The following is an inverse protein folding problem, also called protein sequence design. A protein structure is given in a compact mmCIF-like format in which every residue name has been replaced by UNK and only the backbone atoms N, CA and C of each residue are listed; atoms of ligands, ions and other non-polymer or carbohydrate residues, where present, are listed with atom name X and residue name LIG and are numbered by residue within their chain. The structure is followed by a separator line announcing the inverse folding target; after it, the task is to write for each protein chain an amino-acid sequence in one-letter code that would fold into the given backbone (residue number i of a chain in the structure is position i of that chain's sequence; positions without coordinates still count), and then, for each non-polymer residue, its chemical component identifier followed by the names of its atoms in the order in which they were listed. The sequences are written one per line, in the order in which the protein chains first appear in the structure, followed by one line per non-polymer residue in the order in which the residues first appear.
data_IF_471214320472
#
_entry.id   IF_471214320472
#
_cell.length_a   1.000
_cell.length_b   1.000
_cell.length_c   1.000
_cell.angle_alpha   90.00
_cell.angle_beta   90.00
_cell.angle_gamma   90.00
#
_symmetry.space_group_name_H-M   'P 1'
#
loop_
_entity.id
_entity.type
_entity.pdbx_description
1 polymer ?
#
# COMPACT_ATOMS: atom_id res chain seq x y z
N UNK A 1 4.78 4.46 -5.07
CA UNK A 1 4.48 3.23 -5.51
C UNK A 1 4.59 3.41 -7.20
N UNK A 2 5.54 2.56 -7.55
CA UNK A 2 5.62 2.25 -9.17
C UNK A 2 4.32 1.36 -9.62
N UNK A 3 3.53 1.26 -10.61
CA UNK A 3 2.63 1.24 -10.94
C UNK A 3 2.33 0.60 -12.49
N UNK A 4 3.17 0.82 -13.24
CA UNK A 4 3.58 0.72 -14.53
C UNK A 4 4.52 1.48 -15.38
N UNK A 5 4.67 0.86 -16.40
CA UNK A 5 6.31 0.92 -16.99
C UNK A 5 7.56 0.27 -16.65
N UNK A 6 8.66 0.69 -17.42
CA UNK A 6 9.87 0.90 -17.13
C UNK A 6 10.84 1.60 -16.98
N UNK A 7 11.75 1.51 -15.51
CA UNK A 7 12.77 2.67 -15.37
C UNK A 7 14.04 2.12 -13.84
N UNK A 8 14.28 2.87 -13.67
CA UNK A 8 15.10 2.69 -12.30
C UNK A 8 15.40 3.70 -11.61
N UNK A 9 15.33 3.44 -10.05
CA UNK A 9 15.57 4.64 -8.92
C UNK A 9 17.28 4.46 -9.10
N UNK A 10 17.95 6.36 -9.16
CA UNK A 10 19.19 5.50 -8.22
C UNK A 10 19.12 6.96 -7.03
N UNK A 11 20.00 6.26 -5.74
CA UNK A 11 20.10 7.15 -4.67
C UNK A 11 22.04 7.09 -4.32
N UNK A 12 22.43 7.33 -3.34
CA UNK A 12 23.65 7.51 -3.58
C UNK A 12 23.92 5.91 -2.76
N UNK A 13 23.02 5.16 -2.49
CA UNK A 13 22.89 4.00 -1.49
C UNK A 13 22.78 2.40 -2.47
N UNK A 14 21.93 2.81 -3.82
CA UNK A 14 21.95 1.87 -4.41
C UNK A 14 21.07 2.55 -5.66
N UNK A 15 21.16 1.49 -7.18
CA UNK A 15 20.82 1.39 -7.96
C UNK A 15 19.62 0.67 -8.40
N UNK A 16 18.52 0.43 -8.40
CA UNK A 16 17.55 -0.85 -8.72
C UNK A 16 16.33 -0.58 -9.40
N UNK A 17 16.26 -1.20 -10.53
CA UNK A 17 15.47 -1.74 -11.48
C UNK A 17 13.85 -1.45 -10.82
N UNK A 18 12.88 -0.77 -12.08
CA UNK A 18 11.64 -0.93 -11.99
C UNK A 18 11.21 -1.33 -13.16
N UNK A 19 10.89 -3.07 -12.88
CA UNK A 19 10.36 -3.38 -14.07
C UNK A 19 9.02 -4.67 -13.67
N UNK A 20 8.35 -4.58 -12.70
CA UNK A 20 6.88 -4.60 -11.68
C UNK A 20 6.36 -3.31 -11.21
N UNK A 21 5.45 -4.33 -10.44
CA UNK A 21 5.10 -3.60 -8.96
C UNK A 21 6.32 -3.12 -8.20
N UNK A 22 6.37 -1.87 -7.96
CA UNK A 22 7.65 -1.69 -6.86
C UNK A 22 7.37 -0.48 -6.03
N UNK A 23 7.97 -0.59 -4.76
CA UNK A 23 7.48 0.33 -4.27
C UNK A 23 8.75 0.96 -3.30
N UNK A 24 9.20 2.19 -3.49
CA UNK A 24 10.17 2.93 -3.07
C UNK A 24 10.35 3.85 -1.93
N UNK A 25 10.52 4.35 -0.98
CA UNK A 25 10.63 5.10 0.06
C UNK A 25 12.25 5.86 0.42
N UNK A 26 12.52 7.05 0.01
CA UNK A 26 13.64 7.56 -0.26
C UNK A 26 14.25 7.96 1.33
N UNK A 27 15.28 8.47 1.30
CA UNK A 27 15.68 9.09 2.72
C UNK A 27 15.50 10.05 2.73
N UNK A 28 14.01 10.40 3.30
CA UNK A 28 14.02 11.71 3.09
C UNK A 28 14.66 12.43 4.44
N UNK A 29 15.39 12.23 5.28
CA UNK A 29 16.00 12.87 6.36
C UNK A 29 17.54 13.25 5.61
N UNK A 30 18.19 12.72 4.96
CA UNK A 30 19.35 12.55 4.28
C UNK A 30 19.80 12.23 2.98
N UNK A 31 18.88 12.35 2.00
CA UNK A 31 19.55 12.03 0.55
C UNK A 31 18.65 12.50 -0.56
N UNK A 32 19.44 12.17 -1.56
CA UNK A 32 18.96 12.79 -3.34
C UNK A 32 18.48 11.39 -3.60
N UNK A 33 17.79 11.46 -4.41
CA UNK A 33 17.18 10.11 -5.06
C UNK A 33 16.89 11.06 -7.06
N UNK A 34 17.45 9.73 -8.08
CA UNK A 34 16.30 10.27 -9.63
C UNK A 34 15.82 9.13 -10.01
N UNK A 35 14.43 9.08 -10.25
CA UNK A 35 13.98 8.44 -11.07
C UNK A 35 14.00 8.39 -12.49
N UNK A 36 14.48 7.30 -13.68
CA UNK A 36 14.57 7.40 -14.40
C UNK A 36 13.94 6.54 -15.28
N UNK A 37 13.10 7.07 -16.65
CA UNK A 37 11.95 6.18 -16.77
C UNK A 37 12.70 5.99 -18.04
N UNK A 38 12.34 4.51 -18.69
CA UNK A 38 13.22 4.03 -20.03
C UNK A 38 12.00 3.77 -20.81
N UNK A 39 10.25 3.47 -19.76
CA UNK A 39 9.49 3.76 -20.96
C UNK A 39 8.71 4.57 -20.04
N UNK A 40 7.48 4.36 -20.93
CA UNK A 40 6.20 5.17 -19.97
C UNK A 40 6.02 4.21 -18.48
N UNK A 41 6.54 5.54 -17.94
CA UNK A 41 6.52 5.38 -16.57
C UNK A 41 5.49 5.82 -15.24
N UNK A 42 4.45 5.30 -14.65
CA UNK A 42 3.60 5.72 -14.20
C UNK A 42 3.84 5.27 -12.45
N UNK A 43 3.80 6.01 -11.52
CA UNK A 43 3.63 6.08 -10.12
C UNK A 43 2.34 6.59 -9.31
N UNK A 44 2.18 5.77 -8.45
CA UNK A 44 1.48 6.90 -7.05
C UNK A 44 2.20 7.30 -6.56
N UNK A 45 2.61 8.82 -6.17
CA UNK A 45 3.32 9.17 -4.82
C UNK A 45 1.87 9.88 -3.51
N UNK A 46 2.72 9.10 -2.96
CA UNK A 46 2.00 9.28 -1.31
C UNK A 46 2.96 10.26 -0.70
N UNK A 47 2.57 11.54 -0.49
CA UNK A 47 3.15 12.60 0.53
C UNK A 47 2.42 12.70 1.78
N UNK A 48 3.15 12.71 2.97
CA UNK A 48 2.81 12.55 4.37
C UNK A 48 3.47 13.56 5.31
N UNK A 49 2.71 13.81 6.46
CA UNK A 49 3.54 14.61 7.61
C UNK A 49 3.86 13.55 8.16
N UNK A 50 5.11 13.64 8.86
CA UNK A 50 5.51 13.21 9.98
C UNK A 50 6.01 13.92 11.35
N UNK A 51 5.13 13.32 12.38
CA UNK A 51 5.12 13.93 13.55
C UNK A 51 6.39 13.40 14.54
N UNK A 52 7.05 13.79 15.14
CA UNK A 52 7.79 13.54 16.48
C UNK A 52 7.74 11.67 16.72
N UNK A 53 6.37 12.03 16.99
CA UNK A 53 5.98 10.28 17.29
C UNK A 53 6.23 9.35 16.44
N UNK A 54 6.07 9.21 14.87
CA UNK A 54 6.26 9.18 13.68
C UNK A 54 8.17 8.88 13.31
N UNK A 55 8.60 9.94 14.05
CA UNK A 55 9.94 10.09 13.66
C UNK A 55 11.09 8.75 15.11
N UNK A 56 10.35 9.11 15.71
CA UNK A 56 10.81 8.02 17.28
C UNK A 56 10.22 6.55 17.30
N UNK A 57 9.29 6.32 16.38
CA UNK A 57 8.74 5.37 15.78
C UNK A 57 9.71 4.40 14.81
N UNK A 58 10.05 5.36 13.70
CA UNK A 58 10.67 4.97 12.42
C UNK A 58 11.97 4.52 13.19
N UNK A 59 12.82 5.07 14.17
CA UNK A 59 14.02 5.23 14.94
C UNK A 59 14.03 3.67 15.97
N UNK A 60 13.18 3.88 16.62
CA UNK A 60 13.21 2.48 16.95
C UNK A 60 13.16 0.92 16.09
N UNK A 61 12.64 1.29 15.02
CA UNK A 61 12.15 0.23 14.09
C UNK A 61 13.66 -0.19 13.61
N UNK A 62 15.02 0.88 13.57
CA UNK A 62 16.22 0.72 12.69
C UNK A 62 15.87 0.52 11.75
N UNK A 63 15.06 1.33 10.86
CA UNK A 63 14.77 1.17 9.48
C UNK A 63 15.88 2.11 8.89
N UNK A 64 16.63 1.39 7.48
CA UNK A 64 17.32 1.65 6.80
C UNK A 64 16.80 1.82 5.67
N UNK A 65 16.93 3.63 5.27
CA UNK A 65 16.71 4.14 4.52
C UNK A 65 17.63 4.31 3.40
N UNK A 66 17.45 4.89 1.51
CA UNK A 66 16.14 4.42 1.50
C UNK A 66 15.40 3.00 1.32
N UNK A 67 14.32 2.84 1.09
CA UNK A 67 13.40 1.58 1.12
C UNK A 67 13.37 0.90 -0.50
N UNK A 68 14.00 0.04 -0.72
CA UNK A 68 12.79 -0.31 -2.37
C UNK A 68 12.82 -1.61 -2.60
N UNK A 69 11.48 -1.92 -2.64
CA UNK A 69 10.45 -3.30 -2.45
C UNK A 69 9.96 -3.62 -3.75
N UNK A 70 10.58 -4.93 -4.48
CA UNK A 70 9.95 -5.20 -5.77
C UNK A 70 8.42 -6.20 -5.52
N UNK A 71 7.52 -6.20 -6.29
CA UNK A 71 6.56 -7.06 -5.27
C UNK A 71 6.91 -8.41 -5.25
N UNK A 72 7.66 -9.15 -6.12
CA UNK A 72 8.11 -10.44 -6.19
C UNK A 72 8.66 -10.16 -4.59
N UNK A 73 9.37 -9.68 -4.10
CA UNK A 73 10.24 -9.32 -2.86
C UNK A 73 9.30 -9.16 -1.27
N UNK A 74 8.42 -8.92 -2.10
CA UNK A 74 7.09 -9.11 -0.68
C UNK A 74 6.58 -10.35 0.07
N UNK A 75 6.08 -9.74 1.65
CA UNK A 75 6.09 -11.41 2.32
C UNK A 75 4.47 -11.25 1.99
N UNK A 76 3.81 -12.60 1.99
CA UNK A 76 2.70 -12.79 1.45
C UNK A 76 2.33 -12.61 3.09
N UNK A 77 0.95 -12.88 3.63
CA UNK A 77 0.42 -13.36 4.70
C UNK A 77 -1.24 -13.82 4.73
N UNK A 78 -1.54 -14.38 5.43
CA UNK A 78 -2.91 -14.31 5.72
C UNK A 78 -3.66 -13.70 7.00
N UNK A 79 -4.40 -13.75 6.66
CA UNK A 79 -6.31 -12.85 7.95
C UNK A 79 -7.88 -13.45 7.57
N UNK A 80 -8.08 -13.95 8.71
CA UNK A 80 -9.23 -14.16 8.68
C UNK A 80 -10.08 -13.99 7.97
N UNK A 81 -10.39 -12.68 8.07
CA UNK A 81 -11.43 -11.53 6.93
C UNK A 81 -10.99 -12.31 5.43
N UNK A 82 -10.09 -12.65 5.11
CA UNK A 82 -9.54 -12.72 3.63
C UNK A 82 -10.47 -14.06 3.48
N UNK A 83 -10.98 -13.64 1.71
CA UNK A 83 -11.42 -14.82 1.28
C UNK A 83 -10.61 -15.99 0.94
N UNK A 84 -11.57 -17.37 0.61
CA UNK A 84 -10.07 -18.14 0.30
C UNK A 84 -9.69 -17.75 -1.35
N UNK A 85 -10.04 -17.53 -1.80
CA UNK A 85 -9.26 -16.33 -3.00
C UNK A 85 -8.56 -15.21 -3.34
N UNK A 86 -8.63 -14.98 -1.72
CA UNK A 86 -7.55 -13.75 -1.89
C UNK A 86 -6.37 -13.61 -1.48
N UNK A 87 -5.53 -13.14 -1.72
CA UNK A 87 -4.21 -13.12 -1.03
C UNK A 87 -3.56 -11.42 -0.61
N UNK A 88 -2.50 -11.71 0.11
CA UNK A 88 -2.38 -10.14 0.45
C UNK A 88 -0.99 -10.29 1.03
N UNK A 89 -0.28 -9.10 0.34
CA UNK A 89 1.32 -9.10 0.51
C UNK A 89 1.17 -7.58 1.75
N UNK A 90 2.11 -7.75 2.88
CA UNK A 90 2.88 -6.65 3.41
C UNK A 90 4.02 -5.71 2.72
N UNK A 91 3.97 -4.87 2.31
CA UNK A 91 4.91 -4.03 1.76
C UNK A 91 5.92 -3.28 2.24
N UNK A 92 4.97 -2.52 3.56
CA UNK A 92 5.60 -1.46 4.80
C UNK A 92 5.07 -2.45 5.65
N UNK A 93 5.88 -2.37 6.88
CA UNK A 93 5.50 -3.02 8.19
C UNK A 93 5.14 -2.08 9.30
N UNK A 94 4.52 -1.86 10.26
CA UNK A 94 4.27 -0.97 10.94
C UNK A 94 5.43 -0.61 12.10
N UNK A 95 5.90 1.15 11.90
CA UNK A 95 6.82 1.59 12.84
C UNK A 95 8.07 1.90 12.15
N UNK A 96 8.43 0.69 10.30
CA UNK A 96 9.27 1.49 9.35
C UNK A 96 8.97 2.51 9.19
N UNK A 97 8.20 3.33 8.79
CA UNK A 97 7.99 4.54 8.16
C UNK A 97 6.75 5.49 9.41
N UNK A 98 7.16 5.49 10.27
CA UNK A 98 6.14 5.99 11.59
C UNK A 98 5.05 4.99 11.33
N UNK A 99 3.43 5.66 11.38
CA UNK A 99 2.79 4.98 11.83
C UNK A 99 1.60 4.61 10.57
N UNK A 100 2.52 4.10 9.21
CA UNK A 100 2.16 3.81 8.36
C UNK A 100 2.57 2.65 7.56
N UNK A 101 1.20 2.00 7.11
CA UNK A 101 1.44 0.43 6.70
C UNK A 101 1.13 0.39 5.29
N UNK A 102 1.62 -0.71 4.16
CA UNK A 102 1.09 -0.53 2.99
C UNK A 102 1.52 -2.13 2.43
N UNK A 103 0.32 -2.35 1.86
CA UNK A 103 0.51 -3.69 0.90
C UNK A 103 -0.27 -3.80 0.03
N UNK A 104 -0.55 -4.72 -0.83
CA UNK A 104 -1.31 -5.47 -2.06
C UNK A 104 -1.96 -6.40 -1.53
N UNK A 105 -3.12 -6.46 -2.25
CA UNK A 105 -4.14 -7.43 -2.30
C UNK A 105 -4.52 -7.94 -3.40
N UNK A 106 -4.89 -8.93 -4.08
CA UNK A 106 -5.00 -9.75 -5.25
C UNK A 106 -6.33 -10.60 -4.87
N UNK A 107 -7.16 -10.65 -5.27
CA UNK A 107 -8.51 -11.48 -5.34
C UNK A 107 -9.20 -11.75 -6.78
N UNK A 108 -9.82 -12.98 -6.13
CA UNK A 108 -10.40 -13.55 -7.65
C UNK A 108 -12.02 -13.81 -7.12
N UNK A 109 -12.78 -12.71 -7.56
CA UNK A 109 -14.33 -13.16 -6.88
C UNK A 109 -14.25 -12.18 -6.01
N UNK A 110 -15.19 -13.06 -5.15
CA UNK A 110 -15.37 -12.58 -3.75
C UNK A 110 -13.49 -11.87 -3.02
N UNK A 111 -13.90 -10.66 -2.41
CA UNK A 111 -12.54 -10.42 -1.68
C UNK A 111 -12.37 -10.49 -0.07
N UNK A 112 -12.45 -9.33 0.68
CA UNK A 112 -12.23 -9.31 2.33
C UNK A 112 -13.54 -8.77 2.58
N UNK A 113 -13.83 -9.01 3.81
CA UNK A 113 -15.05 -8.73 4.44
C UNK A 113 -14.41 -8.33 6.13
N UNK A 114 -14.18 -7.09 6.46
CA UNK A 114 -13.31 -6.62 7.61
C UNK A 114 -14.13 -5.80 8.54
N UNK A 115 -13.84 -5.95 9.71
CA UNK A 115 -14.68 -5.31 10.56
C UNK A 115 -13.61 -4.18 11.02
N UNK A 116 -14.18 -3.24 10.94
CA UNK A 116 -13.68 -1.95 10.93
C UNK A 116 -12.26 -1.79 11.79
N UNK A 117 -11.11 -1.48 12.17
CA UNK A 117 -10.32 -1.22 12.66
C UNK A 117 -10.49 0.22 13.15
N UNK A 118 -10.74 0.45 14.48
CA UNK A 118 -10.56 1.97 15.14
C UNK A 118 -9.32 2.71 15.20
N UNK A 119 -8.25 2.03 14.99
CA UNK A 119 -6.92 2.37 15.10
C UNK A 119 -6.15 2.63 13.67
N UNK A 120 -7.10 3.06 12.82
CA UNK A 120 -6.31 3.00 11.45
C UNK A 120 -7.27 3.55 10.63
N UNK A 121 -7.02 4.73 9.74
CA UNK A 121 -7.48 4.96 8.49
C UNK A 121 -7.30 4.31 7.35
N UNK A 122 -7.56 3.95 6.42
CA UNK A 122 -7.53 3.13 5.61
C UNK A 122 -7.77 3.45 4.04
N UNK A 123 -6.90 3.71 2.85
CA UNK A 123 -7.37 4.12 1.73
C UNK A 123 -6.55 3.11 0.50
N UNK A 124 -7.56 2.70 -0.45
CA UNK A 124 -6.89 1.86 -1.35
C UNK A 124 -6.95 2.60 -3.14
N UNK A 125 -5.95 2.16 -3.37
CA UNK A 125 -5.59 2.85 -4.74
C UNK A 125 -6.18 1.21 -5.64
N UNK A 126 -6.58 1.63 -6.64
CA UNK A 126 -6.80 0.46 -8.00
C UNK A 126 -5.84 0.06 -9.35
N UNK A 127 -5.49 -1.43 -8.78
CA UNK A 127 -4.40 -1.51 -10.29
C UNK A 127 -4.96 -1.72 -11.79
N UNK A 128 -3.94 -2.15 -12.51
CA UNK A 128 -4.64 -1.82 -13.54
C UNK A 128 -6.09 -2.92 -14.32
N UNK A 129 -6.02 -3.85 -12.77
CA UNK A 129 -6.97 -5.13 -13.27
C UNK A 129 -8.26 -4.75 -12.21
N UNK A 130 -8.52 -3.38 -11.60
CA UNK A 130 -9.18 -3.14 -10.49
C UNK A 130 -10.83 -2.87 -11.07
N UNK A 131 -11.22 -3.96 -10.53
CA UNK A 131 -13.22 -3.74 -11.06
C UNK A 131 -13.86 -4.57 -9.74
N UNK A 132 -14.29 -3.67 -8.70
CA UNK A 132 -15.04 -4.22 -8.35
C UNK A 132 -15.87 -3.20 -7.36
N UNK A 133 -16.76 -3.72 -5.89
CA UNK A 133 -17.58 -3.03 -5.45
C UNK A 133 -17.07 -2.94 -3.94
N UNK A 134 -16.41 -1.69 -3.33
CA UNK A 134 -16.06 -1.25 -2.10
C UNK A 134 -17.25 -0.78 -1.29
N UNK A 135 -18.10 -1.71 -0.29
CA UNK A 135 -18.79 -1.24 0.17
C UNK A 135 -18.57 -1.17 1.82
N UNK A 136 -18.69 0.09 2.36
CA UNK A 136 -18.59 0.99 3.91
C UNK A 136 -19.79 0.78 4.87
N UNK A 137 -19.97 0.04 5.55
CA UNK A 137 -21.11 0.26 6.35
C UNK A 137 -21.97 0.05 5.36
N UNK A 138 -23.22 0.88 5.02
CA UNK A 138 -24.28 0.40 3.82
C UNK A 138 -23.87 1.24 2.56
N UNK A 139 -23.01 1.83 2.46
CA UNK A 139 -22.78 2.88 1.30
C UNK A 139 -22.12 1.86 0.13
N UNK A 140 -22.46 1.92 -0.75
CA UNK A 140 -21.62 0.92 -1.97
C UNK A 140 -21.40 2.43 -3.10
N UNK A 141 -19.64 1.97 -3.53
CA UNK A 141 -19.38 2.56 -4.86
C UNK A 141 -18.37 1.44 -5.54
N UNK A 142 -18.96 1.10 -6.72
CA UNK A 142 -17.90 0.71 -7.82
C UNK A 142 -16.38 1.21 -7.74
N UNK A 143 -15.32 0.79 -7.67
CA UNK A 143 -13.73 0.87 -7.65
C UNK A 143 -13.32 0.54 -8.97
N UNK A 144 -12.55 1.05 -9.68
CA UNK A 144 -12.04 0.75 -10.91
C UNK A 144 -10.54 0.69 -11.12
N UNK A 145 -9.79 0.52 -11.97
CA UNK A 145 -8.30 1.57 -12.51
C UNK A 145 -8.40 2.36 -12.23
N UNK A 146 -7.39 3.01 -11.68
CA UNK A 146 -7.00 4.22 -11.09
C UNK A 146 -7.65 4.98 -10.01
N UNK A 147 -8.73 4.54 -9.48
CA UNK A 147 -9.46 4.73 -8.78
C UNK A 147 -9.15 4.83 -7.28
N UNK A 148 -9.22 5.85 -6.24
CA UNK A 148 -8.79 6.08 -4.67
C UNK A 148 -9.70 6.29 -4.06
N UNK A 149 -9.73 5.42 -3.03
CA UNK A 149 -11.52 5.30 -2.00
C UNK A 149 -10.52 5.37 -0.40
N UNK A 150 -11.47 5.90 0.11
CA UNK A 150 -11.14 6.46 1.77
C UNK A 150 -11.84 5.21 2.33
N UNK A 151 -11.51 4.67 3.91
CA UNK A 151 -12.48 3.79 4.65
C UNK A 151 -11.89 5.23 5.58
N UNK A 152 -12.59 5.35 6.55
CA UNK A 152 -12.37 6.33 7.74
C UNK A 152 -12.42 4.98 9.11
N UNK A 153 -11.69 4.91 9.74
CA UNK A 153 -11.21 4.43 11.27
C UNK A 153 -12.34 3.67 11.46
N UNK A 154 -12.89 2.86 12.02
CA UNK A 154 -13.52 1.81 12.55
C UNK A 154 -15.20 1.57 12.23
N UNK A 155 -14.94 1.82 10.68
CA UNK A 155 -16.08 1.34 10.04
C UNK A 155 -15.78 -0.07 9.84
N UNK A 156 -16.86 -0.73 9.05
CA UNK A 156 -16.88 -2.17 8.60
C UNK A 156 -16.70 -1.68 7.38
N UNK A 157 -15.94 -2.44 6.90
CA UNK A 157 -16.02 -2.05 5.03
C UNK A 157 -15.47 -3.73 4.16
N UNK A 158 -16.15 -4.03 3.10
CA UNK A 158 -15.86 -5.52 2.63
C UNK A 158 -15.40 -4.81 1.02
N UNK A 159 -14.75 -5.83 -0.01
CA UNK A 159 -14.76 -5.36 -1.16
C UNK A 159 -15.16 -7.20 -1.81
N UNK A 160 -16.02 -6.73 -3.20
CA UNK A 160 -16.67 -7.68 -3.83
C UNK A 160 -16.42 -7.50 -5.99
N UNK A 161 -15.79 -8.95 -6.04
CA UNK A 161 -16.02 -8.47 -7.42
C UNK A 161 -16.89 -9.82 -7.87
N UNK A 162 -16.73 -9.88 -9.27
CA UNK A 162 -17.55 -10.69 -9.91
C UNK A 162 -16.99 -12.08 -10.38
N UNK A 163 -17.83 -12.77 -9.43
CA UNK A 163 -17.39 -14.59 -9.57
C UNK A 163 -16.26 -14.80 -10.84
N UNK A 164 -15.17 -15.40 -10.50
CA UNK A 164 -13.95 -15.25 -11.51
C UNK A 164 -13.11 -13.97 -12.15
N UNK A 165 -13.54 -12.87 -11.75
CA UNK A 165 -12.55 -11.69 -12.23
C UNK A 165 -11.51 -11.72 -11.13
N UNK A 166 -10.42 -11.48 -11.83
CA UNK A 166 -9.26 -11.33 -11.03
C UNK A 166 -9.20 -9.73 -10.87
N UNK A 167 -8.75 -9.68 -9.36
CA UNK A 167 -8.43 -7.75 -9.06
C UNK A 167 -7.45 -8.22 -8.26
N UNK A 168 -6.67 -6.50 -8.36
CA UNK A 168 -5.76 -6.03 -7.46
C UNK A 168 -5.76 -4.87 -6.97
N UNK A 169 -5.43 -4.50 -5.75
CA UNK A 169 -5.51 -3.05 -4.91
C UNK A 169 -3.73 -2.96 -4.17
N UNK A 170 -3.53 -2.06 -3.93
CA UNK A 170 -2.82 -1.51 -3.08
C UNK A 170 -3.97 -0.60 -2.14
N UNK A 171 -3.36 -1.06 -0.73
CA UNK A 171 -3.72 -0.37 0.53
C UNK A 171 -2.75 0.27 0.93
N UNK A 172 -3.27 1.52 1.45
CA UNK A 172 -2.20 2.31 2.49
C UNK A 172 -3.29 2.58 3.85
N UNK A 173 -2.53 1.90 4.88
CA UNK A 173 -3.25 3.04 6.39
C UNK A 173 -2.05 3.33 7.18
N UNK A 174 -2.83 4.39 8.10
CA UNK A 174 -2.44 4.87 8.60
C UNK A 174 -2.99 5.34 10.15
N UNK A 175 -2.21 5.07 11.19
CA UNK A 175 -2.88 4.99 12.39
C UNK A 175 -3.57 5.98 12.91
N UNK A 176 -4.44 6.70 13.22
CA UNK A 176 -5.35 7.40 13.40
C UNK A 176 -4.52 8.19 14.78
N UNK A 177 -3.71 7.31 15.92
CA UNK A 177 -3.02 7.85 16.99
C UNK A 177 -1.79 7.39 17.25
N UNK A 178 -1.00 8.44 17.03
CA UNK A 178 1.09 8.09 17.45
C UNK A 178 0.87 7.26 18.18
N UNK A 179 1.41 6.23 18.37
CA UNK A 179 1.92 4.85 18.87
C UNK A 179 2.49 5.51 20.44
N UNK A 180 2.08 5.01 21.40
CA UNK A 180 3.15 5.68 22.59
C UNK A 180 4.75 4.49 22.24
N UNK A 181 5.59 5.05 22.62
CA UNK A 181 6.73 4.62 22.38
C UNK A 181 7.05 3.27 24.03
#
# INVERSE_FOLDING_TARGET
CFTSGKGYVTTEKFARNIDELSFFVPDFDNGDFTIHAVEDLEFLCLVLDMTEGDHKNYAACHTTLPIFRSFSETHEYTQDCKGPHTRSWQVLYSGEVGRNLLGVVKAVGEGTVEKGHPAVDQWNYGLDNADFTLTVENESVAHHAGDWSFVPAGLDHSLTAEPGKEVAYIWFERFVKEREA
#
